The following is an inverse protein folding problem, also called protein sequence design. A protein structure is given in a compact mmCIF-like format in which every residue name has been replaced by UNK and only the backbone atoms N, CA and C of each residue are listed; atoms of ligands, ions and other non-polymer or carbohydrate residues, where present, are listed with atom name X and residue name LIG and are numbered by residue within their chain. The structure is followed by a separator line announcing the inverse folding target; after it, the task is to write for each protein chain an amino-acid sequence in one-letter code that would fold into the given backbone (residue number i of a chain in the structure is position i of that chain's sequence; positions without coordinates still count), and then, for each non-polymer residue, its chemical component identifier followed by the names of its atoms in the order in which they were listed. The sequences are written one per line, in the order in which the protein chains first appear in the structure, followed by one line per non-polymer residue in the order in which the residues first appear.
data_IF_190915226243
#
_entry.id   IF_190915226243
#
_cell.length_a   1.000
_cell.length_b   1.000
_cell.length_c   1.000
_cell.angle_alpha   90.00
_cell.angle_beta   90.00
_cell.angle_gamma   90.00
#
_symmetry.space_group_name_H-M   'P 1'
#
loop_
_entity.id
_entity.type
_entity.pdbx_description
1 polymer ?
#
# COMPACT_ATOMS: atom_id res chain seq x y z
N UNK A 1 -10.52 5.23 7.53
CA UNK A 1 -9.83 5.04 6.01
C UNK A 1 -11.14 4.82 5.71
N UNK A 2 -11.39 5.16 4.51
CA UNK A 2 -12.27 4.96 3.41
C UNK A 2 -12.05 4.14 1.90
N UNK A 3 -13.54 3.32 1.66
CA UNK A 3 -13.24 2.27 0.82
C UNK A 3 -14.02 2.59 -0.53
N UNK A 4 -13.84 2.65 -1.54
CA UNK A 4 -14.47 2.84 -2.88
C UNK A 4 -14.47 1.57 -3.73
N UNK A 5 -15.41 1.37 -4.10
CA UNK A 5 -15.82 -0.21 -5.65
C UNK A 5 -16.90 0.09 -6.66
N UNK A 6 -16.67 -0.02 -7.46
CA UNK A 6 -17.42 0.21 -8.56
C UNK A 6 -16.57 -0.04 -10.27
N UNK A 7 -15.72 -1.26 -9.49
CA UNK A 7 -14.79 -0.56 -10.95
C UNK A 7 -14.37 -2.85 -11.19
N UNK A 8 -13.50 -2.54 -12.57
CA UNK A 8 -13.50 -4.21 -12.87
C UNK A 8 -12.39 -4.83 -11.73
N UNK A 9 -12.20 -6.30 -11.79
CA UNK A 9 -10.91 -6.19 -11.05
C UNK A 9 -9.46 -5.89 -11.01
N UNK A 10 -8.92 -5.54 -12.17
CA UNK A 10 -7.94 -5.35 -12.79
C UNK A 10 -7.60 -3.44 -12.69
N UNK A 11 -8.35 -2.91 -12.27
CA UNK A 11 -8.68 -1.55 -11.98
C UNK A 11 -7.56 -0.74 -11.12
N UNK A 12 -6.09 -0.18 -11.55
CA UNK A 12 -5.63 0.71 -10.78
C UNK A 12 -5.52 1.93 -11.51
N UNK A 13 -5.55 3.21 -10.68
CA UNK A 13 -5.61 4.31 -10.94
C UNK A 13 -5.05 5.26 -9.93
N UNK A 14 -3.17 6.21 -10.03
CA UNK A 14 -3.05 6.51 -9.33
C UNK A 14 -4.08 8.53 -9.31
N UNK A 15 -3.88 9.15 -7.99
CA UNK A 15 -4.09 10.04 -7.75
C UNK A 15 -5.48 9.94 -6.84
N UNK A 16 -6.46 9.28 -6.59
CA UNK A 16 -7.73 8.74 -5.50
C UNK A 16 -7.53 8.08 -4.25
N UNK A 17 -7.19 7.61 -4.14
CA UNK A 17 -6.78 6.77 -3.19
C UNK A 17 -5.11 5.99 -2.51
N UNK A 18 -4.83 5.90 -1.17
CA UNK A 18 -3.21 5.26 -1.16
C UNK A 18 -3.18 4.04 -1.55
N UNK A 19 -4.22 3.10 -1.70
CA UNK A 19 -4.16 1.55 -1.77
C UNK A 19 -5.13 1.44 -2.50
N UNK A 20 -5.07 0.53 -3.59
CA UNK A 20 -5.87 -0.22 -4.38
C UNK A 20 -5.13 -1.74 -4.36
N UNK A 21 -6.50 -2.51 -4.06
CA UNK A 21 -6.62 -3.80 -4.10
C UNK A 21 -7.24 -4.84 -5.24
N UNK A 22 -6.31 -5.09 -5.89
CA UNK A 22 -6.67 -5.77 -7.55
C UNK A 22 -7.95 -7.23 -6.76
N UNK A 23 -8.87 -7.96 -7.86
CA UNK A 23 -9.28 -8.90 -7.45
C UNK A 23 -8.83 -10.13 -6.66
N UNK A 24 -7.66 -10.18 -7.35
CA UNK A 24 -6.86 -11.41 -6.68
C UNK A 24 -5.87 -11.01 -5.36
N UNK A 25 -6.11 -9.90 -4.96
CA UNK A 25 -5.95 -9.46 -3.11
C UNK A 25 -4.27 -8.49 -3.47
N UNK A 26 -3.90 -8.35 -4.61
CA UNK A 26 -2.43 -7.90 -4.63
C UNK A 26 -2.92 -6.15 -4.36
N UNK A 27 -1.70 -5.70 -3.74
CA UNK A 27 -1.78 -4.32 -3.15
C UNK A 27 -1.17 -3.10 -3.99
N UNK A 28 -1.87 -2.43 -4.73
CA UNK A 28 -1.14 -1.19 -5.63
C UNK A 28 -1.27 -0.22 -4.80
N UNK A 29 0.09 0.46 -4.15
CA UNK A 29 -0.04 1.40 -2.73
C UNK A 29 1.06 2.64 -4.00
N UNK A 30 -0.40 3.57 -4.31
CA UNK A 30 -0.12 4.85 -4.86
C UNK A 30 0.22 6.11 -4.48
N UNK A 31 0.17 6.20 -3.06
CA UNK A 31 0.62 7.44 -2.66
C UNK A 31 0.91 6.97 -0.43
N UNK A 32 1.71 7.90 -0.22
CA UNK A 32 2.10 7.57 1.31
C UNK A 32 1.17 7.51 1.51
N UNK A 33 0.32 6.99 2.94
CA UNK A 33 -0.02 7.18 4.45
C UNK A 33 -0.22 8.18 5.23
N UNK A 34 1.16 9.49 5.13
CA UNK A 34 1.37 10.42 5.70
C UNK A 34 0.77 11.79 4.88
N UNK A 35 0.02 11.26 3.96
CA UNK A 35 -0.38 12.91 3.18
C UNK A 35 -1.68 12.97 2.57
N UNK A 36 -2.49 13.84 2.61
CA UNK A 36 -4.16 14.03 2.37
C UNK A 36 -4.24 13.71 0.97
N UNK A 37 -4.99 12.78 0.56
CA UNK A 37 -5.63 13.05 -1.34
C UNK A 37 -7.09 13.83 -1.00
N UNK A 38 -7.47 14.78 -2.01
CA UNK A 38 -8.62 15.18 -1.99
C UNK A 38 -9.56 14.51 -2.68
N UNK A 39 -9.99 13.23 -3.13
CA UNK A 39 -10.86 13.11 -3.72
C UNK A 39 -11.34 11.51 -3.53
N UNK A 40 -11.45 11.16 -2.16
CA UNK A 40 -11.73 9.64 -2.00
C UNK A 40 -13.27 9.80 -1.20
N UNK A 41 -13.67 10.91 0.00
CA UNK A 41 -14.69 10.85 0.35
C UNK A 41 -14.56 12.77 0.93
N UNK A 42 -15.74 13.03 0.69
CA UNK A 42 -16.67 14.29 0.63
C UNK A 42 -16.19 14.65 2.06
N UNK A 43 -15.94 15.90 2.61
CA UNK A 43 -15.75 15.90 3.49
C UNK A 43 -14.94 15.34 4.51
N UNK A 44 -13.95 14.46 4.39
CA UNK A 44 -13.21 13.55 4.89
C UNK A 44 -12.18 13.29 4.57
N UNK A 45 -11.40 13.98 3.64
CA UNK A 45 -10.39 13.96 2.77
C UNK A 45 -8.79 13.74 3.50
N UNK A 46 -9.63 15.11 4.60
CA UNK A 46 -8.01 15.14 5.52
C UNK A 46 -7.97 14.57 6.66
N UNK A 47 -6.07 14.15 6.96
CA UNK A 47 -6.08 13.39 7.98
C UNK A 47 -6.89 12.21 8.22
N UNK A 48 -6.74 11.67 6.71
CA UNK A 48 -7.58 10.05 6.30
C UNK A 48 -6.50 9.64 4.87
N UNK A 49 -6.81 8.41 5.30
CA UNK A 49 -5.75 7.24 4.51
C UNK A 49 -7.08 6.54 3.67
N UNK A 50 -7.10 6.17 2.08
CA UNK A 50 -7.64 5.80 1.74
C UNK A 50 -7.33 4.60 1.08
N UNK A 51 -8.26 3.34 1.15
CA UNK A 51 -7.75 1.96 0.65
C UNK A 51 -8.75 1.40 0.00
N UNK A 52 -9.17 0.59 -1.26
CA UNK A 52 -9.92 0.63 -2.07
C UNK A 52 -9.88 -0.42 -2.84
N UNK A 53 -10.87 -1.98 -3.16
CA UNK A 53 -10.93 -2.76 -3.82
C UNK A 53 -11.57 -2.54 -5.19
N UNK A 54 -10.62 -3.02 -6.43
CA UNK A 54 -10.87 -2.88 -7.77
C UNK A 54 -12.03 -4.00 -7.28
N UNK A 55 -13.90 -4.11 -7.59
CA UNK A 55 -14.51 -4.68 -7.73
C UNK A 55 -16.08 -3.77 -7.11
N UNK A 56 -17.26 -4.66 -7.62
CA UNK A 56 -18.47 -4.15 -7.50
C UNK A 56 -18.54 -2.90 -9.38
N UNK A 57 -17.41 -3.39 -9.97
CA UNK A 57 -17.62 -2.85 -11.41
C UNK A 57 -18.59 -3.95 -12.44
N UNK A 58 -19.52 -4.41 -12.01
CA UNK A 58 -20.41 -5.19 -13.04
C UNK A 58 -21.46 -5.15 -13.57
N UNK A 59 -21.50 -5.00 -14.87
CA UNK A 59 -22.77 -4.45 -15.48
C UNK A 59 -23.46 -5.34 -16.12
N UNK A 60 -24.97 -5.56 -16.10
CA UNK A 60 -25.70 -4.42 -15.62
C UNK A 60 -26.02 -4.62 -14.11
N UNK A 61 -25.61 -5.78 -13.31
CA UNK A 61 -25.65 -6.25 -12.19
C UNK A 61 -24.62 -6.11 -10.92
N UNK A 62 -23.85 -4.77 -10.36
CA UNK A 62 -22.29 -4.75 -9.43
C UNK A 62 -22.08 -6.03 -8.88
N UNK A 63 -23.09 -7.09 -8.20
CA UNK A 63 -22.64 -8.48 -7.94
C UNK A 63 -22.07 -9.19 -8.33
N UNK A 64 -22.28 -9.65 -9.73
CA UNK A 64 -21.15 -10.07 -10.90
C UNK A 64 -19.66 -10.02 -10.46
N UNK A 65 -19.60 -8.96 -9.81
CA UNK A 65 -18.00 -8.62 -9.53
C UNK A 65 -18.20 -8.26 -7.93
N UNK A 66 -18.50 -9.20 -7.06
CA UNK A 66 -18.43 -8.85 -5.65
C UNK A 66 -17.47 -8.89 -4.98
N UNK A 67 -16.70 -7.89 -3.75
CA UNK A 67 -15.54 -8.07 -3.47
C UNK A 67 -14.91 -9.72 -3.27
N UNK A 68 -13.54 -9.81 -3.29
CA UNK A 68 -13.07 -11.42 -3.30
C UNK A 68 -12.81 -11.67 -1.95
N UNK A 69 -12.81 -12.78 -1.49
CA UNK A 69 -12.05 -13.42 -0.38
C UNK A 69 -10.67 -12.69 -0.05
N UNK A 70 -9.99 -12.65 -1.46
CA UNK A 70 -8.59 -12.64 -1.65
C UNK A 70 -8.38 -10.61 -1.24
N UNK A 71 -9.24 -10.01 -1.85
CA UNK A 71 -9.33 -8.33 -1.36
C UNK A 71 -9.94 -8.15 -0.30
N UNK A 72 -10.53 -8.80 0.27
CA UNK A 72 -11.00 -8.59 1.63
C UNK A 72 -10.09 -8.59 2.67
N UNK A 73 -9.62 -10.07 2.45
CA UNK A 73 -8.17 -10.06 3.39
C UNK A 73 -7.20 -9.65 3.57
N UNK A 74 -6.50 -9.19 2.17
CA UNK A 74 -5.26 -8.51 1.92
C UNK A 74 -5.73 -6.76 2.33
N UNK A 75 -7.33 -6.58 2.44
CA UNK A 75 -7.10 -5.27 2.67
C UNK A 75 -7.35 -4.62 4.17
N UNK A 76 -7.97 -5.92 4.68
CA UNK A 76 -7.76 -6.00 6.43
C UNK A 76 -6.46 -6.07 6.48
N UNK A 77 -5.85 -6.71 6.11
CA UNK A 77 -4.00 -7.06 6.59
C UNK A 77 -3.18 -5.72 6.37
N UNK A 78 -3.41 -5.05 5.26
CA UNK A 78 -3.17 -3.33 4.81
C UNK A 78 -3.56 -2.46 6.32
N UNK A 79 -4.99 -2.39 5.99
CA UNK A 79 -5.44 -1.62 7.25
C UNK A 79 -4.68 -1.82 8.76
N UNK A 80 -4.75 -3.29 9.09
CA UNK A 80 -3.59 -3.77 10.34
C UNK A 80 -2.46 -3.43 10.18
N UNK A 81 -1.16 -3.36 8.86
CA UNK A 81 -0.25 -2.80 8.97
C UNK A 81 -0.17 -1.48 8.97
N UNK A 82 -0.97 -0.56 8.98
CA UNK A 82 -0.98 1.03 8.93
C UNK A 82 -1.19 1.11 10.35
N UNK A 83 -2.32 0.79 10.87
CA UNK A 83 -2.52 0.56 12.44
C UNK A 83 -1.12 0.32 13.29
N UNK A 84 -0.41 -0.52 12.74
CA UNK A 84 0.98 -0.85 13.96
C UNK A 84 1.54 0.02 13.37
N UNK A 85 1.79 0.71 12.39
CA UNK A 85 2.50 1.62 11.82
C UNK A 85 2.53 3.33 12.89
N UNK A 86 1.41 2.80 13.05
CA UNK A 86 0.98 4.34 14.00
C UNK A 86 0.67 4.00 15.67
N UNK A 87 1.16 2.34 15.83
CA UNK A 87 0.97 2.40 17.37
C UNK A 87 -0.62 2.10 17.68
N UNK A 88 -1.58 1.91 17.15
CA UNK A 88 -2.69 1.49 17.49
C UNK A 88 -2.84 0.06 17.95
N UNK A 89 -3.55 0.15 19.09
CA UNK A 89 -3.95 -0.90 19.22
C UNK A 89 -5.40 -1.76 18.93
N UNK A 90 -5.53 -2.85 19.18
CA UNK A 90 -7.11 -3.24 18.49
C UNK A 90 -8.47 -2.51 19.65
N UNK A 91 -7.92 -2.49 20.30
CA UNK A 91 -9.09 -1.62 21.13
C UNK A 91 -9.19 -0.57 20.18
N UNK A 92 -7.89 0.16 19.43
CA UNK A 92 -8.38 1.71 18.94
C UNK A 92 -9.19 1.58 17.55
N UNK A 93 -9.27 0.32 16.92
CA UNK A 93 -10.16 -0.04 15.66
C UNK A 93 -11.45 -0.04 16.18
N UNK A 94 -11.95 1.28 16.21
CA UNK A 94 -13.38 1.91 16.38
C UNK A 94 -14.20 2.61 14.85
N UNK A 95 -15.46 2.89 14.93
CA UNK A 95 -15.98 2.89 13.64
C UNK A 95 -15.62 4.82 13.45
N UNK A 96 -15.07 5.43 14.50
CA UNK A 96 -14.28 6.85 14.28
C UNK A 96 -12.86 6.84 13.38
N UNK A 97 -12.00 5.77 13.83
CA UNK A 97 -11.16 5.35 12.82
C UNK A 97 -10.83 4.52 11.37
N UNK A 98 -12.00 3.70 11.84
CA UNK A 98 -11.77 3.11 10.20
C UNK A 98 -13.17 3.01 9.70
N UNK A 99 -13.59 2.82 8.79
CA UNK A 99 -14.60 3.20 8.80
C UNK A 99 -14.96 2.82 6.94
N UNK A 100 -16.21 2.54 6.56
CA UNK A 100 -16.15 2.17 4.89
C UNK A 100 -17.46 3.58 4.37
N UNK A 101 -16.79 3.74 3.20
CA UNK A 101 -17.50 4.34 2.48
C UNK A 101 -18.96 4.73 2.94
N UNK A 102 -19.71 3.39 2.57
CA UNK A 102 -21.10 3.44 3.03
C UNK A 102 -21.42 3.90 4.82
N UNK A 103 -20.57 3.92 5.57
CA UNK A 103 -20.66 4.60 7.04
C UNK A 103 -19.83 5.93 6.54
N UNK A 104 -19.41 6.46 6.28
CA UNK A 104 -19.02 7.86 6.00
C UNK A 104 -20.00 8.54 5.34
N UNK A 105 -20.40 8.37 4.53
CA UNK A 105 -21.38 8.93 3.63
C UNK A 105 -22.96 9.16 4.73
N UNK A 106 -23.08 8.06 5.45
CA UNK A 106 -23.85 8.06 6.60
C UNK A 106 -24.02 8.96 7.89
N UNK A 107 -22.52 9.35 8.28
CA UNK A 107 -22.10 10.15 9.36
C UNK A 107 -22.29 9.20 10.76
N UNK A 108 -22.33 7.73 10.47
CA UNK A 108 -22.43 6.99 11.87
C UNK A 108 -21.51 6.51 12.57
N UNK A 109 -20.20 7.39 12.93
CA UNK A 109 -19.68 7.71 13.74
C UNK A 109 -20.68 9.08 14.77
N UNK A 110 -21.28 9.35 14.40
CA UNK A 110 -21.79 10.33 14.73
C UNK A 110 -21.89 11.60 14.65
N UNK A 111 -20.26 12.11 13.85
CA UNK A 111 -20.45 13.32 13.31
C UNK A 111 -21.07 14.05 12.01
N UNK A 112 -22.03 14.73 12.26
CA UNK A 112 -23.12 15.19 11.44
C UNK A 112 -22.48 15.63 10.27
N UNK A 113 -21.09 15.68 9.29
CA UNK A 113 -20.69 16.73 8.29
C UNK A 113 -21.35 16.83 7.27
N UNK A 114 -22.20 16.39 7.04
CA UNK A 114 -23.24 16.51 5.54
C UNK A 114 -24.30 16.16 5.49
N UNK A 115 -25.11 16.16 4.65
CA UNK A 115 -26.45 15.19 4.59
C UNK A 115 -25.87 13.97 4.38
N UNK A 116 -27.25 12.91 4.05
CA UNK A 116 -26.33 11.60 4.72
C UNK A 116 -26.70 10.69 2.97
N UNK A 117 -25.49 10.95 2.09
CA UNK A 117 -25.79 10.32 0.92
C UNK A 117 -25.16 8.92 0.83
N UNK A 118 -25.43 8.52 1.87
CA UNK A 118 -24.81 6.59 2.18
C UNK A 118 -26.17 5.92 1.77
N UNK A 119 -26.17 4.63 2.19
CA UNK A 119 -27.31 3.78 2.01
C UNK A 119 -28.75 4.11 1.93
N UNK A 120 -29.64 3.67 1.01
CA UNK A 120 -31.24 4.00 1.28
C UNK A 120 -31.58 3.21 2.53
N UNK A 121 -30.89 2.06 2.80
CA UNK A 121 -31.29 1.21 4.13
C UNK A 121 -30.99 1.48 5.19
N UNK A 122 -29.95 3.30 5.58
CA UNK A 122 -29.79 4.02 6.41
C UNK A 122 -30.36 5.00 6.21
N UNK A 123 -31.43 5.50 5.79
CA UNK A 123 -32.00 6.80 5.52
C UNK A 123 -31.41 7.41 4.55
N UNK A 124 -30.39 7.04 3.34
CA UNK A 124 -29.61 8.19 2.81
C UNK A 124 -30.06 8.28 1.49
N UNK A 125 -29.48 8.85 0.39
CA UNK A 125 -29.99 8.79 -1.21
C UNK A 125 -29.72 7.72 -1.72
N UNK A 126 -28.27 7.38 -1.54
CA UNK A 126 -27.82 5.95 -1.86
C UNK A 126 -26.64 5.91 -2.99
N UNK A 127 -25.97 6.71 -3.37
CA UNK A 127 -24.82 7.29 -3.96
C UNK A 127 -23.62 6.60 -3.36
N UNK A 128 -23.57 6.16 -2.34
CA UNK A 128 -22.49 5.76 -1.74
C UNK A 128 -22.75 4.47 -0.83
N UNK A 129 -22.21 3.11 -1.13
CA UNK A 129 -22.92 2.13 -0.15
C UNK A 129 -21.69 0.81 -0.36
N UNK A 130 -20.58 1.42 -0.84
CA UNK A 130 -19.42 0.54 -0.70
C UNK A 130 -19.23 -0.13 0.72
N UNK A 131 -18.86 -1.38 1.02
CA UNK A 131 -18.71 -2.35 1.66
C UNK A 131 -20.27 -2.49 2.86
N UNK A 132 -20.91 -1.73 2.64
CA UNK A 132 -22.42 -1.81 3.51
C UNK A 132 -22.50 -3.29 3.42
N UNK A 133 -22.30 -4.34 2.76
CA UNK A 133 -22.36 -5.36 2.76
C UNK A 133 -20.87 -6.42 1.90
N UNK A 134 -20.83 -7.21 2.67
CA UNK A 134 -19.45 -8.03 1.98
C UNK A 134 -19.77 -8.92 0.68
N UNK A 135 -21.08 -9.60 0.74
CA UNK A 135 -21.15 -10.45 -0.32
C UNK A 135 -22.83 -10.34 -0.60
N UNK A 136 -23.76 -10.62 -1.62
CA UNK A 136 -24.49 -10.70 -1.75
C UNK A 136 -25.68 -11.19 -0.93
N UNK A 137 -26.59 -10.28 -0.74
CA UNK A 137 -27.87 -10.90 0.47
C UNK A 137 -26.95 -10.79 1.47
N UNK A 138 -25.80 -10.35 2.14
CA UNK A 138 -25.30 -10.79 3.34
C UNK A 138 -25.81 -9.05 4.88
N UNK A 139 -25.61 -9.52 5.76
CA UNK A 139 -25.77 -8.35 6.56
C UNK A 139 -25.46 -7.09 6.04
N UNK A 140 -26.46 -6.09 6.70
CA UNK A 140 -25.52 -4.87 6.31
C UNK A 140 -24.65 -4.27 7.38
N UNK A 141 -23.85 -5.06 7.85
CA UNK A 141 -22.92 -4.48 8.59
C UNK A 141 -21.62 -4.98 8.31
N UNK A 142 -21.12 -4.66 7.07
CA UNK A 142 -20.01 -4.70 6.35
C UNK A 142 -18.52 -4.47 6.54
N UNK A 143 -19.20 -2.90 7.22
CA UNK A 143 -17.71 -2.26 8.11
C UNK A 143 -17.66 -2.68 9.44
N UNK A 144 -18.90 -3.08 10.49
CA UNK A 144 -18.07 -4.15 11.86
C UNK A 144 -17.06 -5.40 11.61
N UNK A 145 -17.82 -6.30 10.20
CA UNK A 145 -16.96 -7.40 9.80
C UNK A 145 -15.79 -7.09 9.74
N UNK A 146 -15.27 -5.92 8.72
CA UNK A 146 -13.91 -5.97 8.68
C UNK A 146 -13.22 -5.07 9.64
N UNK A 147 -13.73 -4.30 10.37
CA UNK A 147 -13.00 -3.64 11.75
C UNK A 147 -12.62 -5.05 12.52
N UNK A 148 -13.43 -6.18 12.95
CA UNK A 148 -13.84 -7.31 13.85
C UNK A 148 -12.38 -8.18 13.32
N UNK A 149 -12.26 -8.11 11.91
CA UNK A 149 -11.24 -8.80 11.08
C UNK A 149 -9.65 -8.16 11.29
N UNK A 150 -9.78 -7.05 11.74
CA UNK A 150 -8.40 -5.78 11.48
C UNK A 150 -7.90 -6.12 13.21
N UNK A 151 -9.00 -6.16 14.25
CA UNK A 151 -9.22 -6.33 15.43
C UNK A 151 -8.39 -8.02 16.22
N UNK A 152 -8.82 -8.78 15.28
CA UNK A 152 -7.99 -10.23 15.26
C UNK A 152 -6.61 -10.29 14.44
N UNK A 153 -6.62 -9.76 13.79
CA UNK A 153 -5.24 -9.65 12.96
C UNK A 153 -4.26 -8.77 13.74
N UNK A 154 -4.92 -7.73 14.60
CA UNK A 154 -3.68 -7.18 15.49
C UNK A 154 -3.54 -7.92 16.45
N UNK A 155 -4.56 -8.56 17.22
CA UNK A 155 -4.34 -9.25 18.54
C UNK A 155 -3.41 -10.62 17.73
N UNK A 156 -3.51 -10.95 16.82
CA UNK A 156 -2.33 -12.45 16.25
C UNK A 156 -1.16 -11.84 16.15
N UNK A 157 -1.15 -10.46 15.76
CA UNK A 157 0.28 -9.83 15.73
C UNK A 157 1.16 -9.65 16.68
N UNK A 158 0.33 -9.71 18.13
CA UNK A 158 0.50 -9.50 19.38
C UNK A 158 0.94 -11.32 20.07
N UNK A 159 0.59 -11.93 19.10
CA UNK A 159 0.40 -13.67 19.60
C UNK A 159 1.53 -14.45 19.23
N UNK A 160 1.55 -14.54 17.76
CA UNK A 160 2.33 -14.89 17.15
C UNK A 160 2.46 -14.63 15.54
N UNK A 161 4.54 -14.48 15.78
CA UNK A 161 4.83 -14.75 13.89
C UNK A 161 5.06 -15.98 13.59
N UNK A 162 3.95 -16.36 12.75
CA UNK A 162 4.26 -17.43 12.32
C UNK A 162 3.36 -17.78 10.49
N UNK A 163 3.67 -17.20 9.71
CA UNK A 163 3.04 -17.49 8.47
C UNK A 163 3.54 -17.01 7.58
N UNK A 164 4.50 -17.92 6.77
CA UNK A 164 5.53 -18.21 5.85
C UNK A 164 6.80 -17.35 6.58
N UNK A 165 7.77 -17.82 6.60
CA UNK A 165 9.06 -17.86 6.84
C UNK A 165 9.72 -16.36 6.21
N UNK A 166 9.88 -15.57 6.97
CA UNK A 166 10.92 -14.24 6.54
C UNK A 166 11.89 -14.65 5.34
N UNK A 167 12.25 -13.91 4.29
CA UNK A 167 12.56 -13.49 3.51
C UNK A 167 14.62 -13.74 3.98
N UNK A 168 14.77 -14.62 3.18
CA UNK A 168 15.99 -15.13 3.64
C UNK A 168 16.95 -14.50 2.88
N UNK A 169 17.86 -13.92 2.89
CA UNK A 169 19.32 -13.71 1.89
C UNK A 169 19.90 -15.44 1.69
N UNK A 170 20.65 -15.38 1.30
CA UNK A 170 20.85 -16.70 0.70
C UNK A 170 22.72 -16.95 0.35
N UNK A 171 23.43 -15.39 -0.19
CA UNK A 171 24.10 -15.32 -0.28
C UNK A 171 24.58 -14.31 -0.65
N UNK A 172 25.66 -13.71 0.08
CA UNK A 172 26.56 -12.23 -0.80
C UNK A 172 27.19 -12.46 -1.79
N UNK A 173 26.90 -11.64 -2.65
CA UNK A 173 27.17 -11.62 -4.07
C UNK A 173 28.29 -9.97 -4.20
N UNK A 174 28.81 -9.65 -5.24
CA UNK A 174 28.86 -8.32 -6.00
C UNK A 174 28.93 -8.02 -7.20
N UNK A 175 28.20 -7.46 -7.52
CA UNK A 175 27.65 -6.74 -9.21
C UNK A 175 28.05 -5.89 -9.40
N UNK A 176 28.80 -5.43 -10.99
CA UNK A 176 29.31 -4.27 -11.84
C UNK A 176 28.15 -2.83 -11.49
N UNK A 177 28.54 -1.65 -10.80
CA UNK A 177 27.13 -0.53 -11.37
C UNK A 177 28.10 0.56 -11.18
N UNK A 178 27.78 1.10 -12.40
CA UNK A 178 28.51 2.78 -12.82
C UNK A 178 30.07 2.65 -12.48
N UNK A 179 30.68 1.12 -13.31
CA UNK A 179 31.93 1.07 -13.52
C UNK A 179 32.44 0.66 -11.58
N UNK A 180 31.83 0.37 -10.92
CA UNK A 180 32.17 0.35 -9.40
C UNK A 180 31.65 -1.14 -8.95
N UNK A 181 32.37 -2.18 -7.94
CA UNK A 181 30.96 -2.89 -7.33
C UNK A 181 30.37 -2.75 -6.56
N UNK A 182 29.33 -3.09 -6.88
CA UNK A 182 28.05 -2.66 -5.00
C UNK A 182 28.21 -4.26 -4.76
N UNK A 183 27.97 -4.25 -3.71
CA UNK A 183 27.36 -5.29 -2.91
C UNK A 183 26.04 -5.72 -2.14
N UNK A 184 25.76 -6.77 -2.84
CA UNK A 184 24.30 -7.36 -2.91
C UNK A 184 23.83 -8.95 -1.89
N UNK A 185 23.10 -8.99 -1.78
CA UNK A 185 22.51 -9.89 -0.95
C UNK A 185 21.40 -10.81 -2.02
N UNK A 186 21.42 -11.86 -2.54
CA UNK A 186 20.95 -12.94 -3.44
C UNK A 186 19.81 -13.41 -2.42
N UNK A 187 18.43 -13.51 -2.64
CA UNK A 187 17.54 -14.69 -1.79
C UNK A 187 17.57 -15.55 -3.47
N UNK A 188 16.52 -16.54 -2.50
CA UNK A 188 15.91 -18.15 -2.93
C UNK A 188 15.44 -17.70 -4.36
N UNK A 189 14.83 -16.74 -4.90
CA UNK A 189 14.53 -16.46 -5.96
C UNK A 189 15.31 -15.94 -7.07
N UNK A 190 16.96 -15.52 -6.70
CA UNK A 190 17.63 -14.92 -7.78
C UNK A 190 17.67 -13.46 -7.63
N UNK A 191 16.30 -12.93 -6.40
CA UNK A 191 16.47 -11.62 -6.97
C UNK A 191 17.54 -10.98 -5.97
N UNK A 192 18.26 -9.86 -6.72
CA UNK A 192 19.57 -9.04 -6.01
C UNK A 192 18.69 -7.96 -5.07
N UNK A 193 19.07 -7.93 -4.10
CA UNK A 193 19.12 -6.85 -3.08
C UNK A 193 20.05 -6.11 -2.40
N UNK A 194 20.13 -4.63 -2.50
CA UNK A 194 21.05 -3.79 -1.76
C UNK A 194 20.71 -2.91 -0.89
N UNK A 195 21.50 -1.97 -0.19
CA UNK A 195 21.16 -0.78 0.97
C UNK A 195 20.70 0.11 -0.13
N UNK A 196 19.79 0.36 0.47
CA UNK A 196 18.93 1.94 -0.24
C UNK A 196 19.92 3.14 -0.07
N UNK A 197 20.46 3.22 0.86
CA UNK A 197 21.39 3.74 0.68
C UNK A 197 22.84 3.87 -0.15
N UNK A 198 22.91 2.67 -0.40
CA UNK A 198 24.77 2.63 -1.54
C UNK A 198 23.66 2.99 -2.75
N UNK A 199 22.62 2.33 -2.83
CA UNK A 199 21.87 2.49 -4.53
C UNK A 199 21.91 4.34 -4.86
N UNK A 200 21.07 4.91 -3.12
CA UNK A 200 20.61 6.37 -3.42
C UNK A 200 22.48 6.97 -3.63
N UNK A 201 23.17 6.53 -2.91
CA UNK A 201 24.87 7.44 -2.96
C UNK A 201 25.45 7.10 -4.58
N UNK A 202 25.12 5.82 -4.61
CA UNK A 202 26.09 5.49 -6.30
C UNK A 202 25.73 6.04 -7.27
N UNK A 203 24.48 6.33 -7.23
CA UNK A 203 23.68 7.43 -8.61
C UNK A 203 23.96 8.57 -8.19
N UNK A 204 24.76 9.24 -6.99
CA UNK A 204 24.14 10.91 -6.62
C UNK A 204 22.95 11.71 -6.24
N UNK A 205 22.20 10.73 -6.22
CA UNK A 205 20.34 10.68 -5.53
C UNK A 205 20.27 11.54 -4.31
N UNK A 206 20.54 12.72 -4.06
CA UNK A 206 19.74 13.47 -2.14
C UNK A 206 18.43 12.69 -1.78
N UNK A 207 18.96 12.22 -0.69
CA UNK A 207 17.68 11.81 -0.06
C UNK A 207 17.69 12.08 1.61
N UNK A 208 16.53 12.26 2.15
CA UNK A 208 16.66 12.08 3.60
C UNK A 208 16.07 11.36 4.22
N UNK A 209 16.54 10.44 5.29
CA UNK A 209 15.90 9.44 5.89
C UNK A 209 15.06 9.59 7.10
N UNK A 210 13.65 9.25 7.20
CA UNK A 210 12.69 9.70 8.09
C UNK A 210 12.43 8.20 8.89
N UNK A 211 13.12 8.13 10.20
CA UNK A 211 13.24 6.59 10.75
C UNK A 211 11.79 6.48 11.79
N UNK A 212 11.08 7.30 11.71
CA UNK A 212 9.94 7.66 12.57
C UNK A 212 8.63 6.75 11.34
N UNK A 213 8.91 7.44 10.06
CA UNK A 213 8.03 6.73 9.14
C UNK A 213 8.51 6.07 8.29
N UNK A 214 10.16 4.99 8.86
CA UNK A 214 10.35 3.97 7.75
C UNK A 214 10.52 4.92 6.36
N UNK A 215 11.01 6.13 5.84
CA UNK A 215 10.95 6.57 4.95
C UNK A 215 12.09 7.24 4.48
N UNK A 216 12.58 6.98 3.15
CA UNK A 216 13.48 7.67 2.59
C UNK A 216 12.42 8.33 1.32
N UNK A 217 12.73 10.04 1.96
CA UNK A 217 12.28 11.45 1.16
C UNK A 217 13.50 11.17 0.05
N UNK A 218 13.19 11.67 -1.49
CA UNK A 218 14.05 11.85 -2.60
C UNK A 218 14.05 13.14 -2.97
N UNK A 219 15.30 13.92 -2.94
CA UNK A 219 15.00 15.29 -3.50
C UNK A 219 15.13 15.63 -4.67
N UNK A 220 14.49 14.38 -5.72
CA UNK A 220 14.53 14.51 -7.05
C UNK A 220 13.25 14.96 -7.39
N UNK A 221 12.75 15.55 -8.61
CA UNK A 221 11.54 15.87 -9.00
C UNK A 221 10.89 14.81 -10.57
N UNK A 222 12.38 14.50 -11.43
CA UNK A 222 12.17 13.77 -12.46
C UNK A 222 11.80 12.75 -12.67
N UNK A 223 11.33 12.02 -11.75
CA UNK A 223 10.79 10.27 -11.37
C UNK A 223 9.30 10.60 -11.53
N UNK A 224 8.92 9.54 -12.33
CA UNK A 224 7.49 9.31 -12.58
C UNK A 224 7.57 7.61 -11.59
N UNK A 225 6.79 7.53 -10.62
CA UNK A 225 6.72 6.46 -10.05
C UNK A 225 5.99 5.04 -10.86
N UNK A 226 6.33 4.12 -11.02
CA UNK A 226 6.03 2.91 -12.02
C UNK A 226 4.79 2.50 -11.15
N UNK A 227 4.25 2.81 -10.34
CA UNK A 227 3.32 1.43 -9.43
C UNK A 227 3.30 0.35 -10.03
N UNK A 228 3.75 -0.67 -9.78
CA UNK A 228 4.76 -1.71 -10.21
C UNK A 228 3.64 -2.84 -9.57
N UNK A 229 3.10 -3.74 -10.86
CA UNK A 229 2.90 -5.08 -9.69
C UNK A 229 3.37 -5.98 -9.00
N UNK A 230 4.47 -5.95 -9.18
CA UNK A 230 5.35 -6.62 -8.40
C UNK A 230 6.17 -6.62 -7.12
N UNK A 231 5.63 -5.23 -6.46
CA UNK A 231 6.06 -4.26 -5.65
C UNK A 231 6.37 -5.19 -4.48
N UNK A 232 7.16 -4.72 -3.27
CA UNK A 232 7.67 -5.60 -2.03
C UNK A 232 6.24 -5.66 -1.21
N UNK A 233 5.67 -6.83 -1.11
CA UNK A 233 4.33 -6.73 -0.37
C UNK A 233 4.76 -7.37 1.40
N UNK A 234 3.81 -7.11 2.08
CA UNK A 234 3.97 -7.51 3.60
C UNK A 234 4.03 -9.21 3.75
N UNK A 235 3.78 -9.61 2.76
CA UNK A 235 4.14 -11.18 3.12
C UNK A 235 5.41 -12.16 2.92
N UNK A 236 6.30 -10.96 2.65
CA UNK A 236 7.54 -10.84 2.24
C UNK A 236 8.24 -11.08 4.26
N UNK A 237 7.78 -10.79 5.01
CA UNK A 237 7.66 -11.23 6.56
C UNK A 237 8.87 -10.51 7.19
N UNK A 238 9.65 -9.09 6.78
CA UNK A 238 10.01 -7.86 7.61
C UNK A 238 9.09 -7.12 7.36
N UNK A 239 9.47 -6.55 8.07
CA UNK A 239 9.29 -4.44 8.26
C UNK A 239 9.18 -3.96 7.00
N UNK A 240 8.70 -3.14 6.17
CA UNK A 240 9.09 -2.76 5.54
C UNK A 240 8.77 -1.18 5.44
N UNK A 241 9.76 -0.46 4.32
CA UNK A 241 10.25 1.02 4.42
C UNK A 241 9.66 1.83 3.09
N UNK A 242 9.34 2.89 2.97
CA UNK A 242 9.20 3.02 1.50
C UNK A 242 10.11 4.00 1.39
N UNK A 243 10.45 4.40 -0.11
CA UNK A 243 10.99 5.53 -0.49
C UNK A 243 9.98 6.23 -1.39
N UNK A 244 9.70 7.70 -1.39
CA UNK A 244 8.97 8.51 -2.17
C UNK A 244 9.54 9.92 -2.49
N UNK A 245 8.58 10.67 -3.32
CA UNK A 245 9.75 12.32 -3.53
C UNK A 245 9.06 13.00 -2.37
N UNK A 246 10.07 14.02 -2.41
CA UNK A 246 10.37 15.24 -1.45
C UNK A 246 9.43 16.37 -2.25
N UNK A 247 7.61 16.26 -1.67
CA UNK A 247 6.98 17.23 -2.58
C UNK A 247 5.65 16.55 -2.79
N UNK A 248 4.78 17.50 -3.11
CA UNK A 248 3.74 17.33 -4.11
C UNK A 248 2.43 16.50 -3.24
N UNK A 249 1.75 15.30 -4.01
CA UNK A 249 0.84 13.87 -3.70
C UNK A 249 1.83 13.10 -3.23
N UNK A 250 2.99 13.18 -2.53
CA UNK A 250 4.44 12.17 -1.83
C UNK A 250 3.95 10.81 -3.04
N UNK A 251 4.21 10.76 -3.95
CA UNK A 251 3.94 9.01 -4.89
C UNK A 251 5.34 8.32 -3.95
N UNK A 252 4.44 6.97 -3.70
CA UNK A 252 5.56 6.20 -3.59
C UNK A 252 6.23 5.19 -4.97
N UNK A 253 7.62 5.43 -4.98
CA UNK A 253 8.72 5.19 -5.93
C UNK A 253 8.78 3.47 -6.28
N UNK A 254 9.43 3.46 -4.48
CA UNK A 254 9.77 2.06 -4.30
C UNK A 254 9.13 1.35 -2.60
N UNK A 255 9.08 0.21 -2.59
CA UNK A 255 9.39 -0.22 -1.34
C UNK A 255 10.46 -1.24 -1.01
N UNK A 256 10.82 -1.23 0.35
CA UNK A 256 11.65 -2.64 0.67
C UNK A 256 11.80 -2.83 1.90
N UNK A 257 12.70 -3.53 2.17
CA UNK A 257 12.16 -4.48 3.65
C UNK A 257 13.65 -3.58 4.63
N UNK A 258 13.24 -3.28 5.90
CA UNK A 258 14.21 -2.83 6.95
C UNK A 258 14.46 -4.30 7.75
N UNK A 259 15.88 -4.77 7.46
CA UNK A 259 16.38 -5.63 7.97
C UNK A 259 17.93 -5.27 8.72
N UNK A 260 17.63 -5.61 10.19
CA UNK A 260 18.35 -5.15 11.06
C UNK A 260 18.55 -3.60 11.20
N UNK A 261 17.95 -2.71 11.21
CA UNK A 261 17.89 -1.20 11.64
C UNK A 261 18.27 -1.01 9.56
N UNK A 262 18.23 -1.77 8.94
CA UNK A 262 18.94 -0.78 7.59
C UNK A 262 17.71 -1.13 6.09
N UNK A 263 17.58 -0.38 5.46
CA UNK A 263 16.63 -0.65 4.49
C UNK A 263 17.13 -1.25 3.25
N UNK A 264 16.72 -2.04 2.46
CA UNK A 264 17.09 -2.81 2.02
C UNK A 264 16.12 -2.70 0.70
N UNK A 265 16.45 -2.57 -0.65
CA UNK A 265 15.15 -3.14 -1.93
C UNK A 265 15.75 -3.64 -3.05
N UNK A 266 15.09 -4.20 -4.17
CA UNK A 266 15.64 -5.23 -4.92
C UNK A 266 16.43 -4.21 -5.96
N UNK A 267 17.40 -4.48 -6.58
CA UNK A 267 18.37 -3.88 -7.16
C UNK A 267 17.88 -3.47 -8.93
N UNK A 268 16.96 -4.55 -9.22
CA UNK A 268 16.38 -4.09 -10.54
C UNK A 268 15.43 -3.38 -10.78
N UNK A 269 14.33 -3.22 -9.29
CA UNK A 269 13.67 -2.67 -9.19
C UNK A 269 13.65 -0.95 -9.11
N UNK A 270 14.61 -0.65 -8.21
CA UNK A 270 15.73 0.64 -8.18
C UNK A 270 15.91 1.50 -9.21
N UNK A 271 16.94 0.10 -10.42
CA UNK A 271 17.13 0.69 -11.91
C UNK A 271 15.87 1.21 -12.14
N UNK A 272 14.77 0.45 -12.65
CA UNK A 272 14.02 0.41 -12.97
C UNK A 272 13.25 1.78 -12.81
N UNK A 273 12.65 2.20 -11.79
CA UNK A 273 12.24 3.60 -11.03
C UNK A 273 13.18 5.05 -11.18
N UNK A 274 14.38 4.56 -11.09
CA UNK A 274 15.07 5.85 -11.54
C UNK A 274 15.42 6.12 -12.95
N UNK A 275 15.11 5.04 -13.68
CA UNK A 275 15.65 5.12 -15.30
C UNK A 275 17.07 5.05 -15.34
N UNK A 276 17.56 3.82 -14.91
CA UNK A 276 19.35 3.01 -14.61
C UNK A 276 19.04 2.21 -15.80
N UNK A 277 19.99 2.08 -16.58
CA UNK A 277 19.98 1.15 -17.51
C UNK A 277 20.71 0.02 -16.87
N UNK A 278 20.03 -1.18 -17.12
CA UNK A 278 20.72 -2.68 -16.68
C UNK A 278 20.56 -3.49 -17.32
N UNK A 279 22.43 -4.08 -16.79
CA UNK A 279 22.41 -5.34 -18.17
C UNK A 279 22.01 -6.97 -17.51
N UNK A 280 22.16 -8.14 -17.89
CA UNK A 280 21.25 -8.99 -17.39
C UNK A 280 22.70 -10.89 -17.53
N UNK A 281 23.68 -10.04 -18.49
CA UNK A 281 24.70 -10.98 -18.66
C UNK A 281 25.98 -10.53 -18.49
N UNK A 282 26.79 -10.38 -17.64
CA UNK A 282 25.66 -10.19 -16.05
C UNK A 282 25.12 -8.99 -15.65
N UNK A 283 24.28 -9.82 -14.92
CA UNK A 283 23.43 -8.77 -14.02
C UNK A 283 24.15 -7.16 -13.89
N UNK A 284 24.18 -6.12 -14.09
CA UNK A 284 25.04 -5.24 -13.99
C UNK A 284 23.97 -3.90 -13.90
N UNK A 285 24.28 -2.85 -13.40
CA UNK A 285 23.73 -1.44 -13.56
C UNK A 285 24.46 -0.31 -14.10
N UNK A 286 24.28 0.19 -15.19
CA UNK A 286 25.21 1.26 -16.18
C UNK A 286 24.47 2.51 -15.69
N UNK A 287 24.23 3.38 -16.53
CA UNK A 287 24.26 5.08 -15.95
C UNK A 287 22.30 5.42 -15.54
N UNK A 288 22.45 6.37 -15.45
CA UNK A 288 20.98 6.67 -15.19
C UNK A 288 20.85 7.58 -16.53
N UNK A 289 19.37 7.39 -17.35
CA UNK A 289 18.92 7.68 -18.06
C UNK A 289 18.14 9.37 -17.76
N UNK A 290 19.00 10.50 -18.10
CA UNK A 290 18.53 12.12 -18.02
C UNK A 290 19.03 12.61 -17.00
N UNK A 291 19.69 12.08 -16.73
CA UNK A 291 21.00 13.06 -15.54
C UNK A 291 21.84 13.74 -16.80
#
# INVERSE_FOLDING_TARGET
MDFQSALPYSWVRSGLYHTIVAGDGHLHRLHSYTIDLNAHTWRRNSNAVAISCACMGGRPDPWSMPPTEAQIEAMCREVAAVALSWDWQAAEISIERVMTHAEAASNRDGRLLHDNYGPVAWGGTGERWDFLQLRKGGPVDGGEQLRRRVRELLGEASGVQAGEAALAFRRSASMPARGRSLVVEIDANGSSWALAADLLALYDIPYEWNPALRRILIGSTDIAPAYRDDGVQASIGHPLFEMGLQGGNAPVILRGILRDDRAWCRVLEFAQEFGITAFFEPFALGERRGG
#
